data_IF_127254124417
#
_entry.id   IF_127254124417
#
_cell.length_a   1.000
_cell.length_b   1.000
_cell.length_c   1.000
_cell.angle_alpha   90.00
_cell.angle_beta   90.00
_cell.angle_gamma   90.00
#
_symmetry.space_group_name_H-M   'P 1'
#
loop_
_entity.id
_entity.type
_entity.pdbx_description
1 polymer ?
#
# COMPACT_ATOMS: atom_id res chain seq x y z
N UNK A 1 10.72 6.64 -4.75
CA UNK A 1 10.17 8.39 -4.87
C UNK A 1 9.52 8.20 -4.58
N UNK A 2 8.55 8.90 -3.40
CA UNK A 2 7.02 9.30 -3.28
C UNK A 2 6.78 10.73 -3.05
N UNK A 3 5.90 10.77 -4.03
CA UNK A 3 5.44 12.30 -4.73
C UNK A 3 4.34 12.93 -4.37
N UNK A 4 3.93 13.74 -3.75
CA UNK A 4 2.73 14.56 -3.60
C UNK A 4 1.84 14.85 -4.49
N UNK A 5 0.88 14.22 -4.57
CA UNK A 5 -0.19 14.65 -6.31
C UNK A 5 -0.96 15.59 -6.05
N UNK A 6 -1.96 15.16 -4.64
CA UNK A 6 -2.65 16.19 -4.37
C UNK A 6 -3.23 16.05 -2.85
N UNK A 7 -3.89 17.19 -2.05
CA UNK A 7 -4.03 17.11 -0.78
C UNK A 7 -5.84 17.59 -0.63
N UNK A 8 -6.86 17.05 -0.43
CA UNK A 8 -8.34 16.94 -0.29
C UNK A 8 -8.53 17.01 1.77
N UNK A 9 -9.95 17.76 1.92
CA UNK A 9 -10.53 17.74 3.30
C UNK A 9 -10.21 16.22 3.97
N UNK A 10 -10.11 14.90 3.36
CA UNK A 10 -10.05 14.07 4.45
C UNK A 10 -8.96 12.95 3.85
N UNK A 11 -8.42 13.58 2.77
CA UNK A 11 -7.11 12.49 2.27
C UNK A 11 -5.86 13.34 1.51
N UNK A 12 -4.83 12.72 1.87
CA UNK A 12 -3.70 13.03 1.60
C UNK A 12 -3.68 12.11 -0.21
N UNK A 13 -2.85 11.90 -1.32
CA UNK A 13 -2.82 11.09 -2.29
C UNK A 13 -1.63 11.67 -3.11
N UNK A 14 -1.22 10.45 -2.75
CA UNK A 14 0.41 10.70 -3.49
C UNK A 14 1.24 9.54 -4.62
N UNK A 15 1.90 9.86 -5.30
CA UNK A 15 2.16 8.21 -6.51
C UNK A 15 3.40 8.03 -6.27
N UNK A 16 3.92 6.93 -6.16
CA UNK A 16 4.82 6.29 -6.22
C UNK A 16 5.56 5.30 -6.78
N UNK A 17 7.28 4.96 -7.05
CA UNK A 17 7.59 3.94 -7.64
C UNK A 17 7.78 2.64 -6.33
N UNK A 18 6.87 1.76 -7.00
CA UNK A 18 7.32 0.37 -5.88
C UNK A 18 8.34 -0.35 -6.99
N UNK A 19 9.66 -0.24 -6.16
CA UNK A 19 10.77 -1.16 -7.28
C UNK A 19 10.42 -2.18 -6.88
N UNK A 20 9.97 -3.30 -5.95
CA UNK A 20 9.92 -4.88 -5.61
C UNK A 20 8.80 -5.33 -6.70
N UNK A 21 7.74 -4.63 -6.66
CA UNK A 21 6.25 -4.53 -6.80
C UNK A 21 5.90 -5.65 -6.11
N UNK A 22 4.14 -5.77 -5.94
CA UNK A 22 3.65 -6.38 -5.65
C UNK A 22 3.72 -8.11 -5.83
N UNK A 23 3.79 -9.13 -4.87
CA UNK A 23 3.67 -10.38 -4.58
C UNK A 23 2.17 -10.91 -6.16
N UNK A 24 3.05 -11.47 -6.99
CA UNK A 24 1.95 -12.06 -8.55
C UNK A 24 1.52 -13.47 -7.88
N UNK A 25 2.35 -14.57 -7.87
CA UNK A 25 1.77 -16.02 -7.30
C UNK A 25 2.97 -16.46 -6.74
N UNK A 26 2.55 -18.05 -6.33
CA UNK A 26 3.85 -18.79 -5.81
C UNK A 26 4.16 -19.62 -6.92
N UNK A 27 5.67 -20.00 -7.07
CA UNK A 27 6.04 -20.92 -7.73
C UNK A 27 6.54 -22.20 -7.21
N UNK A 28 5.66 -23.24 -7.46
CA UNK A 28 6.19 -24.91 -6.73
C UNK A 28 7.58 -25.35 -6.81
N UNK A 29 7.55 -25.13 -8.46
CA UNK A 29 8.59 -25.97 -9.30
C UNK A 29 10.33 -25.31 -8.63
N UNK A 30 10.17 -23.64 -8.18
CA UNK A 30 11.13 -23.32 -8.06
C UNK A 30 11.30 -22.83 -6.57
N UNK A 31 9.98 -23.00 -5.62
CA UNK A 31 10.00 -23.22 -4.21
C UNK A 31 10.20 -21.34 -4.49
N UNK A 32 10.05 -20.36 -4.71
CA UNK A 32 9.86 -19.27 -4.87
C UNK A 32 8.73 -18.05 -5.16
N UNK A 33 8.61 -17.37 -4.45
CA UNK A 33 7.28 -15.84 -4.54
C UNK A 33 7.69 -15.14 -5.26
N UNK A 34 6.99 -15.36 -6.73
CA UNK A 34 7.59 -14.46 -7.99
C UNK A 34 6.57 -13.18 -7.27
N UNK A 35 7.55 -11.59 -7.32
CA UNK A 35 6.88 -10.64 -7.21
C UNK A 35 6.58 -9.66 -9.02
N UNK A 36 5.70 -8.63 -9.22
CA UNK A 36 5.63 -7.83 -10.28
C UNK A 36 7.16 -7.45 -10.22
N UNK A 37 7.50 -6.74 -11.28
CA UNK A 37 8.63 -5.87 -11.72
C UNK A 37 7.81 -4.11 -10.98
N UNK A 38 9.00 -3.24 -11.36
CA UNK A 38 9.02 -1.97 -11.30
C UNK A 38 7.54 -1.48 -11.33
N UNK A 39 6.65 -1.14 -10.50
CA UNK A 39 5.63 -0.26 -11.07
C UNK A 39 4.66 0.81 -10.22
N UNK A 40 4.21 2.14 -10.99
CA UNK A 40 4.11 3.14 -10.75
C UNK A 40 2.35 2.64 -9.56
N UNK A 41 2.81 3.28 -8.45
CA UNK A 41 1.39 2.74 -7.69
C UNK A 41 0.66 4.21 -7.39
N UNK A 42 -0.49 4.41 -6.72
CA UNK A 42 -1.14 5.93 -5.99
C UNK A 42 -1.09 5.10 -4.56
N UNK A 43 -0.85 5.87 -3.77
CA UNK A 43 -0.86 5.70 -2.38
C UNK A 43 -1.78 6.78 -1.81
N UNK A 44 -3.11 6.62 -1.17
CA UNK A 44 -4.25 7.10 -0.04
C UNK A 44 -3.88 7.44 1.16
N UNK A 45 -3.16 8.68 2.10
CA UNK A 45 -3.37 8.52 3.15
C UNK A 45 -4.59 9.41 3.43
N UNK A 46 -4.97 8.59 4.36
CA UNK A 46 -6.55 9.47 5.42
C UNK A 46 -5.39 10.32 6.18
N UNK A 47 -6.76 11.34 6.28
CA UNK A 47 -6.23 13.09 6.93
C UNK A 47 -6.30 12.49 8.37
N UNK A 48 -7.48 11.42 9.03
CA UNK A 48 -7.63 11.38 9.95
C UNK A 48 -6.81 11.30 11.19
N UNK A 49 -6.14 12.10 11.83
CA UNK A 49 -5.30 12.15 12.50
C UNK A 49 -5.95 11.92 14.37
N UNK A 50 -5.34 10.32 14.48
CA UNK A 50 -5.80 10.13 15.85
C UNK A 50 -7.13 9.69 16.60
N UNK A 51 -8.42 8.77 16.27
CA UNK A 51 -8.05 7.58 17.62
C UNK A 51 -8.90 5.99 17.06
N UNK A 52 -9.24 6.14 15.82
CA UNK A 52 -9.76 4.87 15.90
C UNK A 52 -9.39 3.52 14.76
N UNK A 53 -8.17 3.97 14.95
CA UNK A 53 -7.08 2.83 13.83
C UNK A 53 -7.03 1.49 14.43
N UNK A 54 -7.02 1.58 16.23
CA UNK A 54 -6.56 0.77 17.36
C UNK A 54 -8.26 0.05 17.45
N UNK A 55 -9.52 0.21 17.23
CA UNK A 55 -10.36 -0.12 17.65
C UNK A 55 -10.92 -0.81 17.08
N UNK A 56 -10.44 -1.13 15.30
CA UNK A 56 -11.13 -2.22 14.27
C UNK A 56 -10.15 -3.04 14.39
N UNK A 57 -8.99 -3.31 15.16
CA UNK A 57 -8.25 -4.56 14.99
C UNK A 57 -8.34 -5.42 15.75
N UNK A 58 -9.77 -5.65 16.93
CA UNK A 58 -9.79 -6.25 18.15
C UNK A 58 -11.17 -7.11 17.66
N UNK A 59 -11.83 -6.91 16.08
CA UNK A 59 -12.92 -7.69 15.55
C UNK A 59 -12.52 -8.54 15.26
N UNK A 60 -11.64 -9.44 15.12
CA UNK A 60 -11.31 -10.87 14.63
C UNK A 60 -10.99 -11.26 15.00
N UNK A 61 -11.66 -12.10 16.52
CA UNK A 61 -11.31 -13.04 17.09
C UNK A 61 -12.32 -14.28 16.91
#
# INVERSE_FOLDING_TARGET
>A
NVERLTEGGFATIYTAIWKDGHYKKWNSERQILERSERQKIVLKRLNNSNNDIVHWSQEVS
#
